data_IF_626634411344
#
_entry.id   IF_626634411344
#
_cell.length_a   1.000
_cell.length_b   1.000
_cell.length_c   1.000
_cell.angle_alpha   90.00
_cell.angle_beta   90.00
_cell.angle_gamma   90.00
#
_symmetry.space_group_name_H-M   'P 1'
#
loop_
_entity.id
_entity.type
_entity.pdbx_description
1 polymer ?
#
# COMPACT_ATOMS: atom_id res chain seq x y z
N UNK A 1 -23.82 20.86 -11.05
CA UNK A 1 -23.29 21.77 -10.68
C UNK A 1 -21.28 21.36 -10.55
N UNK A 2 -21.26 20.53 -9.34
CA UNK A 2 -20.26 19.61 -9.75
C UNK A 2 -19.95 19.02 -10.50
N UNK A 3 -20.24 18.40 -11.17
CA UNK A 3 -19.86 17.49 -12.65
C UNK A 3 -19.82 18.40 -13.70
N UNK A 4 -20.56 19.36 -13.94
CA UNK A 4 -20.12 20.32 -15.23
C UNK A 4 -19.08 21.24 -14.76
N UNK A 5 -18.83 21.70 -14.00
CA UNK A 5 -17.92 22.59 -13.38
C UNK A 5 -16.48 21.68 -13.73
N UNK A 6 -16.51 19.95 -13.27
CA UNK A 6 -15.52 19.02 -13.46
C UNK A 6 -14.92 19.11 -15.11
N UNK A 7 -16.61 19.13 -15.77
CA UNK A 7 -16.18 18.53 -17.36
C UNK A 7 -15.70 20.16 -18.04
N UNK A 8 -15.81 21.16 -17.27
CA UNK A 8 -15.20 22.28 -18.27
C UNK A 8 -13.81 22.36 -17.83
N UNK A 9 -13.52 22.61 -16.56
CA UNK A 9 -12.41 22.71 -15.88
C UNK A 9 -11.05 21.70 -15.80
N UNK A 10 -11.55 20.46 -14.57
CA UNK A 10 -10.46 19.57 -14.45
C UNK A 10 -10.21 18.39 -15.44
N UNK A 11 -11.39 17.72 -15.94
CA UNK A 11 -11.47 16.67 -16.27
C UNK A 11 -10.88 16.87 -18.45
N UNK A 12 -10.90 18.12 -18.85
CA UNK A 12 -9.91 17.78 -19.75
C UNK A 12 -8.58 18.06 -19.50
N UNK A 13 -8.17 18.72 -18.68
CA UNK A 13 -6.93 18.85 -18.21
C UNK A 13 -6.41 17.36 -18.14
N UNK A 14 -6.83 16.56 -16.87
CA UNK A 14 -6.44 15.86 -16.49
C UNK A 14 -6.59 14.80 -17.76
N UNK A 15 -7.32 14.53 -18.78
CA UNK A 15 -7.13 13.97 -20.26
C UNK A 15 -6.25 14.44 -20.66
N UNK A 16 -5.75 15.05 -21.16
CA UNK A 16 -4.63 15.97 -21.97
C UNK A 16 -3.41 15.22 -21.34
N UNK A 17 -3.59 14.96 -19.73
CA UNK A 17 -2.27 14.37 -18.95
C UNK A 17 -2.05 12.55 -18.88
N UNK A 18 -3.36 12.39 -19.50
CA UNK A 18 -3.57 10.65 -20.16
C UNK A 18 -4.09 10.02 -18.97
N UNK A 19 -4.83 10.69 -18.37
CA UNK A 19 -5.93 10.23 -16.86
C UNK A 19 -7.05 10.18 -17.45
N UNK A 20 -7.67 8.71 -17.55
CA UNK A 20 -8.80 8.58 -17.71
C UNK A 20 -9.90 8.04 -16.61
N UNK A 21 -11.22 8.93 -16.80
CA UNK A 21 -11.82 8.59 -15.37
C UNK A 21 -12.42 6.48 -15.79
N UNK A 22 -12.47 6.89 -14.43
CA UNK A 22 -12.64 5.47 -13.62
C UNK A 22 -14.42 4.69 -13.56
N UNK A 23 -15.23 3.89 -14.21
CA UNK A 23 -16.23 3.68 -13.79
C UNK A 23 -16.59 3.13 -12.36
N UNK A 24 -16.97 3.96 -11.49
CA UNK A 24 -17.48 3.39 -10.22
C UNK A 24 -18.85 4.14 -9.80
N UNK A 25 -19.41 3.18 -9.46
CA UNK A 25 -20.64 3.98 -8.98
C UNK A 25 -20.21 4.37 -6.81
N UNK A 26 -19.57 5.97 -7.42
CA UNK A 26 -19.67 6.66 -6.07
C UNK A 26 -20.24 8.00 -6.53
N UNK A 27 -21.29 8.39 -5.77
CA UNK A 27 -21.63 9.19 -6.24
C UNK A 27 -21.50 10.59 -5.98
N UNK A 28 -19.98 10.55 -5.35
CA UNK A 28 -19.13 11.82 -4.11
C UNK A 28 -17.88 11.89 -4.36
N UNK A 29 -17.16 10.43 -5.40
CA UNK A 29 -16.05 10.15 -5.95
C UNK A 29 -16.02 10.45 -7.43
N UNK A 30 -15.00 11.04 -8.32
CA UNK A 30 -14.60 10.78 -9.21
C UNK A 30 -13.22 10.53 -9.20
N UNK A 31 -12.96 9.50 -9.51
CA UNK A 31 -11.44 8.91 -9.63
C UNK A 31 -11.58 9.18 -11.01
N UNK A 32 -9.83 9.05 -11.27
CA UNK A 32 -9.17 9.05 -12.79
C UNK A 32 -7.56 8.30 -12.42
N UNK A 33 -7.48 7.59 -13.60
CA UNK A 33 -6.27 6.39 -13.86
C UNK A 33 -5.86 6.99 -14.79
N UNK A 34 -3.96 6.69 -14.53
CA UNK A 34 -3.36 6.82 -15.21
C UNK A 34 -2.64 5.42 -15.63
N UNK A 35 -3.24 4.79 -16.32
CA UNK A 35 -2.25 3.39 -16.12
C UNK A 35 -0.69 3.45 -16.81
N UNK A 36 0.10 2.81 -16.00
CA UNK A 36 1.67 2.74 -15.97
C UNK A 36 2.15 1.23 -15.46
N UNK A 37 3.33 1.38 -16.60
CA UNK A 37 4.43 0.48 -15.73
C UNK A 37 5.46 1.09 -15.58
N UNK A 38 6.16 1.15 -14.52
CA UNK A 38 5.75 0.30 -13.68
C UNK A 38 4.32 0.00 -12.55
N UNK A 39 4.24 1.58 -12.89
CA UNK A 39 3.34 1.39 -11.15
C UNK A 39 2.24 2.32 -11.94
N UNK A 40 0.52 2.25 -11.64
CA UNK A 40 -0.31 3.44 -11.79
C UNK A 40 0.00 4.61 -11.33
N UNK A 41 -1.07 5.69 -11.79
CA UNK A 41 -0.84 7.04 -11.17
C UNK A 41 -2.47 7.04 -11.26
N UNK A 42 -2.79 7.87 -9.93
CA UNK A 42 -4.39 7.97 -9.93
C UNK A 42 -4.66 9.62 -9.34
N UNK A 43 -5.99 10.08 -9.40
CA UNK A 43 -5.74 11.43 -8.59
C UNK A 43 -7.60 10.83 -8.51
N UNK A 44 -7.90 11.45 -7.55
CA UNK A 44 -9.09 11.46 -6.86
C UNK A 44 -9.87 12.75 -6.77
N UNK A 45 -10.83 13.29 -6.87
CA UNK A 45 -11.43 14.02 -6.97
C UNK A 45 -12.71 13.80 -5.83
N UNK A 46 -13.27 13.99 -4.30
CA UNK A 46 -14.39 14.04 -3.56
C UNK A 46 -15.00 14.83 -3.36
N UNK A 47 -15.94 14.96 -3.18
CA UNK A 47 -16.93 16.07 -2.50
C UNK A 47 -17.02 15.37 -0.78
N UNK A 48 -17.27 16.38 0.20
CA UNK A 48 -17.55 16.04 0.83
C UNK A 48 -19.09 15.33 1.73
N UNK A 49 -18.71 14.09 2.47
CA UNK A 49 -19.72 13.66 3.21
C UNK A 49 -20.84 13.84 3.87
N UNK A 50 -20.33 14.97 4.33
CA UNK A 50 -21.33 15.44 5.54
C UNK A 50 -21.14 17.12 5.00
N UNK A 51 -20.84 17.71 4.06
CA UNK A 51 -20.89 18.37 3.62
C UNK A 51 -21.14 18.77 2.02
N UNK A 52 -22.09 18.57 0.96
CA UNK A 52 -21.94 19.07 -0.23
C UNK A 52 -20.83 20.07 -0.84
N UNK A 53 -20.82 21.09 0.05
CA UNK A 53 -20.10 22.03 0.04
C UNK A 53 -18.95 22.17 -0.28
N UNK A 54 -18.05 21.11 0.39
CA UNK A 54 -16.69 20.32 0.49
C UNK A 54 -16.48 19.85 -0.83
N UNK A 55 -15.42 20.20 -1.64
CA UNK A 55 -15.09 19.33 -2.50
C UNK A 55 -13.21 19.13 -1.98
N UNK A 56 -12.75 18.26 -2.55
CA UNK A 56 -11.40 17.56 -2.12
C UNK A 56 -10.45 17.30 -3.79
N UNK A 57 -9.22 16.98 -3.40
CA UNK A 57 -8.20 16.21 -4.08
C UNK A 57 -7.02 15.29 -3.80
N UNK A 58 -6.84 14.27 -4.13
CA UNK A 58 -6.00 13.24 -4.07
C UNK A 58 -5.61 12.78 -5.17
N UNK A 59 -3.90 12.54 -4.89
CA UNK A 59 -2.79 11.98 -5.52
C UNK A 59 -2.31 11.15 -5.54
N UNK A 60 -2.11 9.80 -5.88
CA UNK A 60 -1.40 8.66 -5.29
C UNK A 60 -1.01 7.73 -6.61
N UNK A 61 0.26 7.32 -6.15
CA UNK A 61 1.13 6.18 -7.07
C UNK A 61 0.86 5.00 -6.62
N UNK A 62 0.45 3.62 -6.99
CA UNK A 62 0.26 2.57 -6.55
C UNK A 62 1.51 2.26 -5.67
N UNK A 63 1.13 1.74 -4.65
CA UNK A 63 2.30 1.06 -3.79
C UNK A 63 2.82 2.40 -2.88
N UNK A 64 2.24 3.53 -3.10
CA UNK A 64 3.24 4.80 -2.59
C UNK A 64 1.90 5.76 -1.95
N UNK A 65 2.20 5.49 -0.63
CA UNK A 65 1.56 6.85 0.27
C UNK A 65 2.18 7.73 0.88
N UNK A 66 1.91 9.37 -0.28
CA UNK A 66 2.81 10.39 0.03
C UNK A 66 2.45 10.82 1.29
N UNK A 67 3.31 11.12 2.56
CA UNK A 67 2.87 11.77 3.68
C UNK A 67 1.75 12.42 4.16
N UNK A 68 0.34 11.73 4.60
CA UNK A 68 -0.45 12.56 5.82
C UNK A 68 -1.73 12.32 4.26
N UNK A 69 -2.85 11.24 4.75
CA UNK A 69 -4.70 11.75 4.09
C UNK A 69 -4.59 13.41 4.09
N UNK A 70 -3.98 14.47 3.38
CA UNK A 70 -4.72 15.30 3.30
C UNK A 70 -5.22 15.43 2.09
N UNK A 71 -6.44 15.22 2.62
CA UNK A 71 -7.61 15.71 1.82
C UNK A 71 -7.94 17.03 1.72
N UNK A 72 -7.53 17.93 0.93
CA UNK A 72 -7.35 19.34 1.54
C UNK A 72 -8.98 19.69 0.73
N UNK A 73 -10.05 19.58 2.10
CA UNK A 73 -11.22 20.00 1.41
C UNK A 73 -11.28 21.61 1.56
N UNK A 74 -11.47 21.97 0.86
CA UNK A 74 -11.72 23.16 0.38
C UNK A 74 -13.59 23.56 -0.01
N UNK A 75 -13.83 24.32 0.89
CA UNK A 75 -15.48 25.03 1.09
C UNK A 75 -15.71 25.76 -0.31
N UNK A 76 -16.72 25.78 -1.13
CA UNK A 76 -17.44 26.81 -2.38
C UNK A 76 -18.58 26.58 -1.96
N UNK A 77 -19.02 28.29 -1.99
CA UNK A 77 -20.33 28.97 -1.65
C UNK A 77 -21.21 29.33 -3.11
N UNK A 78 -20.67 28.79 -4.16
CA UNK A 78 -21.46 29.08 -5.45
C UNK A 78 -20.60 28.25 -6.59
N UNK A 79 -20.85 28.47 -7.65
CA UNK A 79 -19.73 27.76 -8.52
C UNK A 79 -19.31 28.64 -9.20
N UNK A 80 -19.10 29.89 -9.29
CA UNK A 80 -17.74 30.43 -9.75
C UNK A 80 -16.94 29.83 -8.58
N UNK A 81 -17.11 29.93 -7.61
CA UNK A 81 -15.91 29.89 -6.22
C UNK A 81 -15.71 28.14 -5.95
N UNK A 82 -16.69 27.08 -6.92
CA UNK A 82 -16.17 25.84 -7.30
C UNK A 82 -15.32 25.95 -8.46
N UNK A 83 -15.57 26.94 -9.44
CA UNK A 83 -14.46 26.85 -10.93
C UNK A 83 -12.94 27.18 -10.14
N UNK A 84 -12.86 28.51 -9.15
CA UNK A 84 -11.63 28.92 -8.73
C UNK A 84 -11.04 27.56 -8.34
N UNK A 85 -11.57 27.10 -7.20
CA UNK A 85 -10.93 25.80 -6.51
C UNK A 85 -10.33 24.90 -7.22
N UNK A 86 -11.05 24.72 -8.66
CA UNK A 86 -10.66 23.32 -9.37
C UNK A 86 -9.53 24.19 -10.44
N UNK A 87 -9.88 25.61 -10.65
CA UNK A 87 -8.65 25.93 -11.36
C UNK A 87 -7.32 25.69 -10.53
N UNK A 88 -7.26 26.51 -9.08
CA UNK A 88 -5.48 26.15 -8.29
C UNK A 88 -5.78 24.43 -8.38
N UNK A 89 -6.81 23.48 -7.95
CA UNK A 89 -6.16 22.13 -7.88
C UNK A 89 -5.69 21.62 -9.82
N UNK A 90 -5.55 22.49 -10.66
CA UNK A 90 -5.39 22.00 -12.14
C UNK A 90 -3.64 23.07 -11.71
N UNK A 91 -3.54 23.66 -10.99
CA UNK A 91 -2.36 24.63 -10.67
C UNK A 91 -1.63 24.00 -10.00
N UNK A 92 -1.96 23.10 -8.68
CA UNK A 92 -1.44 22.04 -7.88
C UNK A 92 -0.81 20.66 -8.55
N UNK A 93 -2.05 20.52 -9.63
CA UNK A 93 -1.43 19.06 -10.34
C UNK A 93 -0.58 19.30 -11.06
N UNK A 94 -0.48 20.48 -11.90
CA UNK A 94 0.65 20.81 -13.00
C UNK A 94 2.32 21.14 -12.27
N UNK A 95 2.01 21.70 -11.24
CA UNK A 95 3.26 22.56 -10.65
C UNK A 95 4.07 21.38 -9.57
N UNK A 96 3.24 20.84 -8.85
CA UNK A 96 3.28 20.23 -8.01
C UNK A 96 3.52 18.45 -8.15
N UNK A 97 1.91 18.11 -7.84
CA UNK A 97 1.97 16.68 -8.01
C UNK A 97 1.91 15.48 -9.37
N UNK A 98 1.94 15.92 -10.30
CA UNK A 98 2.13 15.03 -11.79
C UNK A 98 3.80 15.09 -11.82
N UNK A 99 4.42 15.98 -11.48
CA UNK A 99 6.10 16.10 -11.34
C UNK A 99 6.62 14.46 -10.00
N UNK A 100 5.81 15.22 -9.18
CA UNK A 100 6.41 13.95 -8.01
C UNK A 100 5.65 12.88 -8.53
N UNK A 101 4.52 12.59 -8.71
CA UNK A 101 3.91 11.36 -9.17
C UNK A 101 4.49 10.57 -10.45
N UNK A 102 5.26 11.63 -11.22
CA UNK A 102 5.87 10.84 -12.55
C UNK A 102 7.47 10.33 -11.97
N UNK A 103 8.18 10.97 -11.34
CA UNK A 103 8.71 10.30 -10.64
C UNK A 103 9.26 9.30 -9.58
N UNK A 104 7.95 9.22 -9.04
CA UNK A 104 8.22 7.81 -8.14
C UNK A 104 7.61 6.65 -8.83
N UNK A 105 6.65 7.58 -9.53
CA UNK A 105 6.26 6.09 -10.83
C UNK A 105 7.35 4.99 -11.88
N UNK A 106 8.10 5.70 -12.14
CA UNK A 106 9.64 5.29 -12.60
C UNK A 106 10.07 4.83 -11.54
N UNK A 107 10.21 5.09 -9.89
CA UNK A 107 10.54 4.36 -8.90
C UNK A 107 10.69 2.63 -9.89
N UNK A 108 11.85 1.57 -8.90
CA UNK A 108 11.50 -0.06 -9.38
C UNK A 108 10.24 -0.30 -8.52
N UNK A 109 9.60 -0.91 -8.90
CA UNK A 109 8.70 -1.70 -7.79
C UNK A 109 8.16 -2.74 -8.00
N UNK A 110 8.48 -3.59 -7.05
CA UNK A 110 7.99 -4.99 -6.13
C UNK A 110 6.62 -5.26 -6.46
N UNK A 111 5.78 -5.99 -7.72
CA UNK A 111 4.51 -6.68 -7.54
C UNK A 111 4.51 -7.78 -7.09
N UNK A 112 4.04 -8.40 -6.15
CA UNK A 112 4.39 -9.84 -6.12
C UNK A 112 2.94 -10.72 -6.72
N UNK A 113 3.30 -11.45 -7.28
CA UNK A 113 2.48 -12.48 -8.11
C UNK A 113 1.48 -12.86 -7.52
N UNK A 114 0.17 -14.24 -7.80
CA UNK A 114 -1.17 -14.80 -7.11
C UNK A 114 -0.10 -15.85 -6.74
N UNK A 115 1.00 -16.35 -7.70
CA UNK A 115 1.55 -17.76 -7.70
C UNK A 115 2.34 -17.71 -6.41
N UNK A 116 3.05 -16.54 -6.09
CA UNK A 116 3.62 -16.96 -4.67
C UNK A 116 2.99 -16.39 -3.86
N UNK A 117 1.41 -16.03 -3.72
CA UNK A 117 0.79 -16.03 -2.79
C UNK A 117 0.25 -17.42 -2.17
N UNK A 118 -0.14 -18.01 -3.38
CA UNK A 118 -0.69 -19.43 -3.11
C UNK A 118 0.79 -20.48 -2.65
N UNK A 119 1.68 -19.70 -2.81
CA UNK A 119 3.10 -21.11 -2.42
C UNK A 119 3.23 -20.55 -1.37
N UNK A 120 3.45 -19.02 -0.40
CA UNK A 120 3.01 -18.92 0.80
C UNK A 120 2.64 -19.34 1.43
N UNK A 121 0.89 -19.82 1.09
CA UNK A 121 0.06 -20.04 2.19
C UNK A 121 0.29 -21.81 1.92
N UNK A 122 1.12 -22.10 1.08
CA UNK A 122 0.83 -23.49 1.19
C UNK A 122 2.11 -24.51 1.79
N UNK A 123 3.27 -23.50 1.64
CA UNK A 123 4.40 -23.90 1.85
C UNK A 123 5.42 -23.14 2.92
N UNK A 124 4.62 -22.12 3.87
CA UNK A 124 5.17 -21.07 4.70
C UNK A 124 6.57 -21.93 5.50
N UNK A 125 6.29 -23.12 6.23
CA UNK A 125 7.18 -23.77 7.14
C UNK A 125 8.41 -23.92 6.30
N UNK A 126 8.38 -24.52 4.96
CA UNK A 126 9.59 -25.08 4.13
C UNK A 126 10.37 -23.71 3.86
N UNK A 127 9.34 -22.57 3.73
CA UNK A 127 9.84 -21.48 3.53
C UNK A 127 10.79 -20.87 4.21
N UNK A 128 10.04 -20.72 5.09
CA UNK A 128 10.97 -19.89 6.81
C UNK A 128 12.26 -21.09 7.14
N UNK A 129 12.28 -22.35 6.93
CA UNK A 129 13.16 -22.82 6.85
C UNK A 129 14.11 -22.74 5.99
N UNK A 130 14.20 -22.70 4.84
CA UNK A 130 15.21 -22.29 3.87
C UNK A 130 16.28 -21.03 4.25
N UNK A 131 15.41 -20.01 4.92
CA UNK A 131 15.85 -18.77 5.10
C UNK A 131 16.74 -18.88 6.48
N UNK A 132 16.57 -19.97 7.66
CA UNK A 132 17.09 -20.54 8.86
C UNK A 132 18.04 -21.38 8.08
N UNK A 133 18.34 -21.59 6.91
CA UNK A 133 19.26 -22.74 6.80
C UNK A 133 20.43 -21.61 6.07
N UNK A 134 20.10 -20.61 5.16
CA UNK A 134 20.76 -19.49 4.95
C UNK A 134 21.10 -18.60 5.71
N UNK A 135 20.80 -18.36 6.63
CA UNK A 135 21.19 -17.60 7.80
C UNK A 135 21.52 -18.02 9.27
N UNK A 136 21.71 -16.77 9.88
CA UNK A 136 21.95 -17.28 11.88
C UNK A 136 20.64 -16.09 12.11
N UNK A 137 19.20 -16.39 11.29
CA UNK A 137 18.54 -14.99 12.02
C UNK A 137 17.95 -15.71 13.32
N UNK A 138 17.71 -17.43 13.77
CA UNK A 138 17.67 -17.95 14.93
C UNK A 138 19.12 -18.17 15.67
N UNK A 139 19.79 -17.63 15.63
CA UNK A 139 21.22 -17.77 16.75
C UNK A 139 20.89 -16.97 17.69
N UNK A 140 21.31 -18.09 18.82
CA UNK A 140 21.10 -17.53 20.21
C UNK A 140 19.33 -17.84 20.64
N UNK A 141 18.47 -18.11 19.97
CA UNK A 141 17.01 -18.62 20.23
C UNK A 141 16.23 -16.79 20.45
N UNK A 142 16.56 -15.93 20.02
CA UNK A 142 15.88 -14.31 19.71
C UNK A 142 14.69 -14.78 20.29
N UNK A 143 14.05 -13.85 21.19
CA UNK A 143 12.31 -13.61 20.79
C UNK A 143 11.71 -13.07 19.66
N UNK A 144 10.44 -13.38 19.37
CA UNK A 144 10.16 -13.23 18.43
C UNK A 144 10.39 -11.42 17.65
N UNK A 145 10.41 -10.80 18.75
CA UNK A 145 10.81 -9.53 17.92
C UNK A 145 11.74 -9.20 17.71
N UNK A 146 13.14 -9.58 18.80
CA UNK A 146 14.56 -9.81 18.29
C UNK A 146 14.47 -10.36 16.23
N UNK A 147 13.98 -11.64 16.48
CA UNK A 147 14.17 -12.15 14.99
C UNK A 147 13.45 -11.54 13.71
N UNK A 148 12.20 -10.73 13.91
CA UNK A 148 11.77 -10.02 12.75
C UNK A 148 12.69 -8.60 13.17
N UNK A 149 12.77 -7.89 14.06
CA UNK A 149 14.26 -6.93 13.52
C UNK A 149 15.81 -7.70 12.84
N UNK A 150 15.73 -9.30 12.97
CA UNK A 150 16.87 -9.43 12.32
C UNK A 150 16.16 -9.86 10.67
N UNK A 151 14.93 -10.34 10.88
CA UNK A 151 14.89 -10.70 9.06
C UNK A 151 14.55 -9.11 8.39
N UNK A 152 14.35 -8.20 9.21
CA UNK A 152 14.42 -7.08 8.12
C UNK A 152 15.69 -6.42 8.02
N UNK A 153 17.03 -6.49 8.89
CA UNK A 153 17.93 -6.43 8.63
C UNK A 153 18.08 -7.14 7.67
N UNK A 154 17.94 -8.41 7.34
CA UNK A 154 19.00 -9.11 6.33
C UNK A 154 17.46 -9.09 4.91
N UNK A 155 16.15 -8.06 4.78
CA UNK A 155 15.78 -7.84 3.68
C UNK A 155 16.75 -6.62 3.48
N UNK A 156 17.15 -5.41 3.81
CA UNK A 156 17.93 -4.73 3.72
C UNK A 156 19.16 -4.91 3.23
N UNK A 157 19.79 -5.65 3.56
CA UNK A 157 21.17 -5.97 2.73
C UNK A 157 20.90 -6.98 1.56
N UNK A 158 19.58 -7.69 1.48
CA UNK A 158 19.20 -8.04 0.01
C UNK A 158 18.71 -6.76 -0.86
N UNK A 159 18.60 -5.71 -0.39
CA UNK A 159 17.83 -4.77 -1.05
C UNK A 159 19.19 -3.72 -1.89
N UNK A 160 20.49 -4.11 -0.79
CA UNK A 160 21.76 -3.19 -1.19
C UNK A 160 22.18 -4.32 -2.91
N UNK A 161 22.17 -5.60 -2.50
CA UNK A 161 22.59 -6.04 -3.49
C UNK A 161 21.73 -5.79 -4.69
N UNK A 162 20.13 -6.04 -5.17
CA UNK A 162 19.23 -6.13 -5.64
C UNK A 162 18.38 -4.71 -5.62
N UNK A 163 17.72 -3.82 -6.32
CA UNK A 163 16.81 -2.88 -6.06
C UNK A 163 15.60 -3.66 -6.09
N UNK A 164 15.22 -4.80 -7.03
CA UNK A 164 13.75 -5.40 -7.00
C UNK A 164 14.25 -6.59 -6.34
N UNK A 165 13.70 -7.60 -5.28
CA UNK A 165 13.44 -8.38 -4.61
C UNK A 165 13.81 -10.12 -5.83
N UNK A 166 13.95 -11.07 -5.87
CA UNK A 166 13.46 -12.09 -6.37
C UNK A 166 12.68 -12.75 -5.41
N UNK A 167 11.71 -13.63 -6.31
CA UNK A 167 10.32 -13.89 -5.43
C UNK A 167 10.49 -14.65 -4.42
N UNK A 168 11.81 -15.59 -4.44
CA UNK A 168 12.26 -16.62 -3.03
C UNK A 168 12.80 -15.88 -1.79
N UNK A 169 13.13 -14.80 -1.90
CA UNK A 169 13.44 -13.70 -1.45
C UNK A 169 12.37 -13.12 -0.21
N UNK A 170 11.48 -12.84 -0.60
CA UNK A 170 9.86 -12.28 -0.50
C UNK A 170 9.28 -13.20 0.09
N UNK A 171 9.26 -14.54 -0.71
CA UNK A 171 8.12 -15.76 -0.13
C UNK A 171 9.40 -16.35 1.62
N UNK A 172 10.62 -16.56 1.32
CA UNK A 172 11.51 -16.35 2.71
C UNK A 172 11.04 -15.64 3.65
N UNK A 173 10.75 -14.35 3.52
CA UNK A 173 10.90 -13.52 4.60
C UNK A 173 9.25 -13.43 4.93
N UNK A 174 8.38 -13.28 4.02
CA UNK A 174 6.94 -13.24 4.28
C UNK A 174 6.66 -14.66 5.43
N UNK A 175 7.23 -16.19 4.84
CA UNK A 175 6.91 -17.33 5.13
C UNK A 175 7.44 -17.14 6.95
N UNK A 176 8.81 -16.77 6.79
CA UNK A 176 9.30 -16.55 8.25
C UNK A 176 8.62 -15.89 9.03
N UNK A 177 8.14 -14.69 8.63
CA UNK A 177 6.95 -13.83 10.02
C UNK A 177 5.93 -14.90 9.82
N UNK A 178 4.77 -14.96 8.79
CA UNK A 178 3.68 -15.92 9.37
C UNK A 178 4.39 -16.90 10.23
N UNK A 179 5.21 -17.76 10.15
CA UNK A 179 6.21 -18.65 10.95
C UNK A 179 6.02 -18.06 12.67
N UNK A 180 7.19 -17.26 12.61
CA UNK A 180 7.18 -16.71 13.82
C UNK A 180 5.82 -15.88 14.63
N UNK A 181 4.71 -15.27 13.64
CA UNK A 181 3.38 -15.12 14.63
C UNK A 181 2.32 -16.10 14.69
N UNK A 182 3.08 -17.71 14.19
CA UNK A 182 2.12 -18.76 14.33
C UNK A 182 2.34 -19.37 15.21
N UNK A 183 3.77 -19.31 16.55
CA UNK A 183 3.98 -19.56 17.11
C UNK A 183 3.98 -19.08 18.42
N UNK A 184 3.34 -17.50 17.98
CA UNK A 184 3.09 -16.79 19.57
C UNK A 184 1.28 -16.16 19.54
N UNK A 185 0.52 -16.82 18.58
CA UNK A 185 -0.43 -16.57 18.39
C UNK A 185 -1.49 -17.69 17.87
N UNK A 186 -2.65 -18.22 17.54
CA UNK A 186 -3.48 -18.79 17.26
C UNK A 186 -4.35 -18.38 16.57
N UNK A 187 -4.09 -18.96 14.76
CA UNK A 187 -4.51 -18.32 13.80
C UNK A 187 -4.83 -19.40 12.68
N UNK A 188 -5.62 -18.83 11.67
CA UNK A 188 -5.90 -19.64 10.69
C UNK A 188 -5.01 -18.68 9.41
N UNK A 189 -4.53 -19.31 8.67
CA UNK A 189 -3.95 -19.16 7.06
C UNK A 189 -4.69 -19.28 6.26
N UNK A 190 -5.11 -18.25 5.30
CA UNK A 190 -6.44 -17.89 4.26
C UNK A 190 -5.66 -17.14 2.82
N UNK A 191 -6.10 -17.32 2.20
CA UNK A 191 -6.28 -16.49 1.21
C UNK A 191 -7.03 -14.79 1.64
N UNK A 192 -6.84 -13.96 0.85
CA UNK A 192 -7.66 -13.14 1.07
C UNK A 192 -9.24 -13.00 -0.09
N UNK A 193 -10.03 -12.39 -0.03
CA UNK A 193 -10.90 -12.28 -1.24
C UNK A 193 -10.67 -12.07 -2.74
N UNK A 194 -9.33 -11.52 -2.74
CA UNK A 194 -8.59 -11.36 -3.90
C UNK A 194 -7.79 -12.11 -4.55
N UNK A 195 -7.20 -12.57 -3.73
CA UNK A 195 -6.52 -14.08 -3.56
C UNK A 195 -4.65 -12.90 -3.85
N UNK A 196 -4.50 -11.76 -3.08
CA UNK A 196 -3.38 -11.15 -2.88
C UNK A 196 -2.46 -11.40 -2.21
N UNK A 197 -2.62 -12.22 -1.42
CA UNK A 197 -1.37 -12.71 -0.27
C UNK A 197 -2.41 -13.65 0.94
N UNK A 198 -1.17 -14.53 1.23
CA UNK A 198 -1.52 -15.12 2.77
C UNK A 198 -2.44 -14.01 3.39
N UNK A 199 -3.34 -14.24 4.64
CA UNK A 199 -3.76 -13.16 5.59
C UNK A 199 -3.63 -14.35 6.78
N UNK A 200 -3.69 -13.81 8.03
CA UNK A 200 -3.87 -14.36 9.47
C UNK A 200 -4.88 -14.22 10.09
N UNK A 201 -6.29 -15.11 9.91
CA UNK A 201 -7.41 -14.63 10.44
C UNK A 201 -7.09 -15.22 12.28
N UNK A 202 -7.87 -14.41 12.97
CA UNK A 202 -8.12 -14.87 14.38
C UNK A 202 -9.13 -16.11 14.67
N UNK A 203 -8.44 -17.00 15.80
CA UNK A 203 -9.83 -18.04 15.66
C UNK A 203 -11.02 -18.21 16.39
N UNK A 204 -11.17 -16.43 17.44
CA UNK A 204 -12.11 -16.20 18.59
C UNK A 204 -13.10 -15.20 18.70
N UNK A 205 -13.30 -15.19 17.21
CA UNK A 205 -14.41 -14.33 16.83
C UNK A 205 -14.81 -12.88 16.80
N UNK A 206 -13.99 -12.01 16.88
CA UNK A 206 -13.94 -11.00 16.76
C UNK A 206 -13.40 -10.70 15.37
N UNK A 207 -14.45 -10.15 14.30
CA UNK A 207 -14.10 -9.72 13.25
C UNK A 207 -12.83 -8.77 12.92
N UNK A 208 -11.42 -9.16 13.12
CA UNK A 208 -10.50 -8.32 12.82
C UNK A 208 -9.42 -9.51 12.18
N UNK A 209 -9.47 -9.11 10.72
CA UNK A 209 -8.63 -10.31 10.09
C UNK A 209 -7.16 -9.37 10.22
N UNK A 210 -6.48 -10.05 10.96
CA UNK A 210 -4.70 -9.18 10.66
C UNK A 210 -3.88 -9.70 9.76
N UNK A 211 -3.55 -8.25 9.01
CA UNK A 211 -2.63 -8.02 8.18
C UNK A 211 -2.07 -9.30 7.58
N UNK A 212 -2.35 -9.10 6.17
CA UNK A 212 -1.90 -8.97 4.79
C UNK A 212 -0.19 -9.63 5.26
N UNK A 213 0.76 -10.77 5.23
CA UNK A 213 1.89 -10.87 5.85
C UNK A 213 2.70 -10.21 4.35
N UNK A 214 2.52 -10.71 3.53
CA UNK A 214 2.75 -10.23 1.99
C UNK A 214 3.00 -9.08 1.67
N UNK A 215 1.74 -8.67 2.01
CA UNK A 215 1.68 -7.20 1.99
C UNK A 215 2.45 -6.25 2.68
N UNK A 216 2.41 -6.45 4.34
CA UNK A 216 4.05 -5.41 4.93
C UNK A 216 5.38 -6.20 4.52
N UNK A 217 5.28 -6.95 3.77
CA UNK A 217 6.75 -7.57 3.07
C UNK A 217 7.25 -6.67 2.26
N UNK A 218 6.01 -6.70 0.87
CA UNK A 218 6.18 -6.18 0.11
C UNK A 218 6.32 -4.23 0.21
N UNK A 219 5.69 -4.07 1.09
CA UNK A 219 5.09 -2.68 1.42
C UNK A 219 6.49 -2.26 1.84
N UNK A 220 7.27 -3.03 2.69
CA UNK A 220 8.69 -3.09 3.55
C UNK A 220 9.69 -3.11 2.21
N UNK A 221 9.60 -4.17 1.54
CA UNK A 221 10.59 -3.51 0.07
C UNK A 221 10.60 -2.65 -0.10
N UNK A 222 9.02 -1.85 -0.66
CA UNK A 222 9.37 -0.69 -1.51
C UNK A 222 9.23 0.60 -0.92
N UNK A 223 9.28 0.49 0.12
CA UNK A 223 9.40 1.61 0.73
C UNK A 223 10.06 1.34 2.09
N UNK A 224 11.30 0.72 2.37
CA UNK A 224 12.18 0.71 3.44
C UNK A 224 13.60 1.76 3.59
N UNK A 225 13.75 2.47 2.42
CA UNK A 225 14.70 4.03 2.35
C UNK A 225 13.80 5.41 3.11
N UNK A 226 12.54 4.93 3.71
CA UNK A 226 11.38 5.96 4.08
C UNK A 226 11.04 5.54 5.44
N UNK A 227 10.71 4.13 5.75
CA UNK A 227 10.32 3.30 6.92
C UNK A 227 11.28 2.77 7.51
N UNK A 228 11.70 2.73 8.35
CA UNK A 228 12.91 2.15 9.19
C UNK A 228 12.37 1.03 9.69
N UNK A 229 10.58 0.86 10.22
CA UNK A 229 10.38 -0.53 11.31
C UNK A 229 9.26 -1.04 10.87
N UNK A 230 8.84 -1.20 10.22
CA UNK A 230 7.30 -1.20 9.03
C UNK A 230 7.12 -3.31 10.55
N UNK A 231 7.83 -3.37 9.81
CA UNK A 231 7.73 -5.00 9.83
C UNK A 231 8.10 -5.20 12.23
N UNK A 232 8.79 -4.65 12.90
CA UNK A 232 8.24 -4.83 13.67
C UNK A 232 7.36 -4.00 14.53
N UNK A 233 6.79 -3.09 14.17
CA UNK A 233 5.35 -2.18 14.37
C UNK A 233 4.36 -2.94 14.47
N UNK A 234 4.21 -3.86 12.92
CA UNK A 234 3.23 -4.32 12.61
C UNK A 234 2.78 -5.47 14.07
N UNK A 235 4.18 -6.21 13.94
CA UNK A 235 4.19 -7.23 15.23
C UNK A 235 3.40 -7.09 16.46
N UNK A 236 3.93 -5.53 16.74
CA UNK A 236 3.73 -4.97 18.04
C UNK A 236 2.16 -4.44 18.39
N UNK A 237 1.82 -4.54 17.39
CA UNK A 237 0.17 -3.77 16.64
C UNK A 237 -0.64 -5.26 17.07
N UNK A 238 0.07 -6.64 16.28
CA UNK A 238 -0.82 -7.82 16.15
C UNK A 238 -0.91 -8.34 17.87
N UNK A 239 0.58 -7.99 18.93
CA UNK A 239 0.28 -8.16 19.87
C UNK A 239 -0.29 -7.49 20.97
N UNK A 240 -0.53 -6.08 20.65
CA UNK A 240 -1.13 -5.66 21.32
C UNK A 240 -2.73 -5.75 21.44
N UNK A 241 -3.64 -6.24 20.27
CA UNK A 241 -4.53 -7.04 20.37
C UNK A 241 -5.10 -7.81 21.03
N UNK A 242 -3.81 -8.65 21.38
CA UNK A 242 -4.37 -9.92 22.15
C UNK A 242 -3.51 -10.11 23.49
N UNK A 243 -3.14 -8.89 24.17
CA UNK A 243 -3.17 -8.34 25.40
C UNK A 243 -4.57 -8.41 26.27
#
# INVERSE_FOLDING_TARGET
>A
MIQDAMNKRLIPYLREHGYEPQKKDLNDAWPFLKEGKPRSRSIEISQGLQDEHLIGMQAYVEGYYPGKPGIEFVRFDSEDELEEILDRFVEKLDQELLPKMEEEAQRPYYQPSEALSEKILNEYRECADKLREQTNIDDGEPDTREAIRRLENWLREKRKQSELPNEDDICMACSYLIERLDRDFEFKLSLDSGGRGPLIDQVSGKDETLHLPLGAVVWFWNEMDREESLLPVMYETISEQHD
#
